data_IF_572018833024
#
_entry.id   IF_572018833024
#
_cell.length_a   1.000
_cell.length_b   1.000
_cell.length_c   1.000
_cell.angle_alpha   90.00
_cell.angle_beta   90.00
_cell.angle_gamma   90.00
#
_symmetry.space_group_name_H-M   'P 1'
#
loop_
_entity.id
_entity.type
_entity.pdbx_description
1 polymer ?
#
# COMPACT_ATOMS: atom_id res chain seq x y z
N UNK A 1 -23.75 4.43 -6.62
CA UNK A 1 -22.77 3.84 -5.21
C UNK A 1 -21.82 2.75 -5.95
N UNK A 2 -20.90 3.43 -5.60
CA UNK A 2 -19.74 2.30 -6.78
C UNK A 2 -19.22 1.02 -5.56
N UNK A 3 -18.91 -0.36 -5.91
CA UNK A 3 -18.90 -1.28 -5.18
C UNK A 3 -17.72 -1.60 -4.16
N UNK A 4 -17.70 -1.53 -3.00
CA UNK A 4 -16.62 -1.32 -2.13
C UNK A 4 -15.90 -3.52 -2.10
N UNK A 5 -14.78 -3.32 -3.13
CA UNK A 5 -13.81 -4.51 -2.81
C UNK A 5 -13.16 -4.90 -1.55
N UNK A 6 -13.92 -6.07 -0.74
CA UNK A 6 -13.30 -5.90 0.36
C UNK A 6 -11.73 -6.78 0.50
N UNK A 7 -11.20 -6.14 1.46
CA UNK A 7 -10.09 -6.08 1.58
C UNK A 7 -9.32 -7.59 1.77
N UNK A 8 -8.65 -8.68 1.34
CA UNK A 8 -8.51 -9.28 1.17
C UNK A 8 -6.90 -9.82 1.87
N UNK A 9 -6.78 -11.44 2.18
CA UNK A 9 -4.84 -11.71 2.89
C UNK A 9 -4.04 -10.70 1.81
N UNK A 10 -4.51 -10.98 0.83
CA UNK A 10 -3.47 -10.22 0.12
C UNK A 10 -3.11 -8.84 0.46
N UNK A 11 -4.41 -8.00 0.57
CA UNK A 11 -4.21 -6.24 0.81
C UNK A 11 -3.46 -6.12 1.84
N UNK A 12 -3.89 -7.19 2.81
CA UNK A 12 -3.14 -6.82 4.49
C UNK A 12 -1.76 -7.33 4.30
N UNK A 13 -1.21 -8.37 3.74
CA UNK A 13 0.14 -8.86 3.01
C UNK A 13 0.46 -7.71 2.26
N UNK A 14 0.24 -6.89 1.76
CA UNK A 14 0.80 -5.88 0.80
C UNK A 14 0.73 -4.06 1.25
N UNK A 15 -0.53 -4.21 2.70
CA UNK A 15 0.16 -3.03 3.25
C UNK A 15 1.07 -2.86 4.74
N UNK A 16 1.30 -4.27 4.78
CA UNK A 16 1.95 -4.68 5.66
C UNK A 16 3.69 -4.28 5.39
N UNK A 17 3.78 -5.07 3.62
CA UNK A 17 4.91 -4.69 3.24
C UNK A 17 5.74 -3.34 2.78
N UNK A 18 4.74 -2.64 2.57
CA UNK A 18 4.79 -1.13 2.36
C UNK A 18 5.08 -0.39 3.79
N UNK A 19 4.18 -0.95 4.70
CA UNK A 19 4.57 -0.05 6.35
C UNK A 19 5.71 -0.40 6.82
N UNK A 20 6.79 -1.40 6.32
CA UNK A 20 7.89 -1.74 6.86
C UNK A 20 8.61 -0.95 6.16
N UNK A 21 8.62 -1.16 4.64
CA UNK A 21 9.46 -0.17 4.00
C UNK A 21 9.73 1.64 3.94
N UNK A 22 8.04 1.99 4.61
CA UNK A 22 8.26 3.15 4.50
C UNK A 22 8.91 3.59 6.23
N UNK A 23 8.93 2.81 6.85
CA UNK A 23 9.47 2.71 8.33
C UNK A 23 10.99 2.67 8.04
N UNK A 24 11.28 2.24 7.68
CA UNK A 24 13.13 1.28 7.07
C UNK A 24 13.69 2.86 6.29
N UNK A 25 12.52 3.56 5.79
CA UNK A 25 13.42 4.62 4.58
C UNK A 25 12.99 5.70 5.42
N UNK A 26 12.63 5.82 6.74
CA UNK A 26 12.12 6.82 7.68
C UNK A 26 11.26 8.37 7.16
N UNK A 27 10.33 7.59 5.90
CA UNK A 27 9.40 8.58 4.95
C UNK A 27 8.01 8.60 5.97
N UNK A 28 7.83 9.87 6.30
CA UNK A 28 6.67 10.07 6.98
C UNK A 28 5.10 9.95 5.98
N UNK A 29 4.28 10.07 6.85
CA UNK A 29 2.94 9.36 5.58
C UNK A 29 2.61 10.56 4.89
N UNK A 30 3.00 11.35 5.05
CA UNK A 30 1.97 13.41 4.86
C UNK A 30 2.99 13.14 3.12
N UNK A 31 4.47 12.86 3.18
CA UNK A 31 5.45 13.28 1.97
C UNK A 31 5.03 12.22 1.10
N UNK A 32 4.89 10.69 1.78
CA UNK A 32 4.38 9.61 0.94
C UNK A 32 2.56 9.88 0.22
N UNK A 33 1.93 10.38 1.10
CA UNK A 33 0.32 11.07 0.65
C UNK A 33 0.70 11.85 -1.23
N UNK A 34 1.62 12.73 -0.74
CA UNK A 34 2.11 13.91 -1.66
C UNK A 34 2.31 13.31 -2.83
N UNK A 35 3.56 12.84 -3.02
CA UNK A 35 4.20 11.49 -3.67
C UNK A 35 3.18 10.88 -4.75
N UNK A 36 1.96 9.92 -3.71
CA UNK A 36 1.15 9.33 -4.44
C UNK A 36 -0.40 10.03 -5.56
N UNK A 37 -0.19 11.22 -4.84
CA UNK A 37 -1.56 12.34 -5.02
C UNK A 37 -2.31 11.71 -4.29
N UNK A 38 -2.44 11.29 -3.04
CA UNK A 38 -3.19 11.12 -2.10
C UNK A 38 -3.33 11.98 -0.58
N UNK A 39 -4.58 12.08 -0.07
CA UNK A 39 -4.68 12.90 1.17
C UNK A 39 -4.00 11.39 2.22
N UNK A 40 -3.18 12.12 3.49
CA UNK A 40 -2.31 11.18 4.36
C UNK A 40 -3.80 10.67 4.98
N UNK A 41 -5.06 10.91 5.66
CA UNK A 41 -5.89 9.59 5.78
C UNK A 41 -5.84 8.77 5.14
N UNK A 42 -6.02 9.03 3.86
CA UNK A 42 -6.17 7.99 2.56
C UNK A 42 -5.16 7.03 2.84
N UNK A 43 -3.49 7.83 3.12
CA UNK A 43 -2.26 7.25 2.97
C UNK A 43 -2.55 5.98 4.19
N UNK A 44 -2.55 6.47 5.22
CA UNK A 44 -2.17 5.47 7.00
C UNK A 44 -4.00 4.86 6.60
N UNK A 45 -4.89 4.76 6.18
CA UNK A 45 -6.03 3.78 6.17
C UNK A 45 -5.93 2.45 5.25
N UNK A 46 -4.93 2.82 4.15
CA UNK A 46 -4.31 1.89 2.96
C UNK A 46 -3.35 1.11 3.66
N UNK A 47 -2.35 1.66 4.37
CA UNK A 47 -1.39 1.04 5.07
C UNK A 47 -2.17 0.23 6.31
N UNK A 48 -3.12 0.59 7.02
CA UNK A 48 -3.38 -0.06 7.93
C UNK A 48 -4.07 -1.61 6.98
N UNK A 49 -4.44 -1.67 6.51
CA UNK A 49 -4.76 -2.99 5.20
C UNK A 49 -6.56 -3.17 5.40
N UNK A 50 -7.03 -2.35 6.25
CA UNK A 50 -8.38 -2.38 6.01
C UNK A 50 -9.41 -1.86 5.43
N UNK A 51 -8.45 -1.30 3.97
CA UNK A 51 -9.23 -0.78 2.86
C UNK A 51 -8.76 -1.72 1.43
N UNK A 52 -8.71 -2.09 0.70
CA UNK A 52 -8.41 -2.28 -0.82
C UNK A 52 -8.07 -1.33 -1.56
N UNK A 53 -6.55 -1.26 -2.25
CA UNK A 53 -6.17 -0.61 -3.03
C UNK A 53 -6.53 -0.71 -4.42
N UNK A 54 -6.67 0.47 -5.00
CA UNK A 54 -7.10 0.73 -6.19
C UNK A 54 -5.49 0.54 -7.03
N UNK A 55 -5.34 0.21 -8.34
CA UNK A 55 -4.39 0.31 -9.11
C UNK A 55 -3.49 1.26 -9.06
N UNK A 56 -4.02 2.71 -9.07
CA UNK A 56 -3.12 3.92 -9.07
C UNK A 56 -2.45 4.11 -7.76
N UNK A 57 -3.54 3.54 -6.49
CA UNK A 57 -2.73 3.89 -5.03
C UNK A 57 -1.81 2.87 -5.02
N UNK A 58 -1.74 1.96 -5.31
CA UNK A 58 -0.41 0.62 -5.19
C UNK A 58 0.77 1.13 -5.69
N UNK A 59 0.63 1.74 -6.85
CA UNK A 59 1.38 2.01 -7.82
C UNK A 59 2.08 3.58 -6.99
N UNK A 60 1.39 4.33 -7.14
CA UNK A 60 1.47 5.67 -6.51
C UNK A 60 2.15 5.65 -5.47
N UNK A 61 1.94 4.60 -4.38
CA UNK A 61 2.78 4.52 -3.12
C UNK A 61 4.09 3.72 -3.41
N UNK A 62 4.18 2.75 -3.98
CA UNK A 62 5.71 1.85 -4.46
C UNK A 62 6.18 3.08 -5.14
N UNK A 63 5.91 3.86 -6.14
CA UNK A 63 6.64 5.07 -6.54
C UNK A 63 7.43 6.06 -5.50
N UNK A 64 6.51 6.70 -4.56
CA UNK A 64 6.76 7.55 -3.34
C UNK A 64 7.48 6.95 -2.57
N UNK A 65 7.61 5.36 -2.66
CA UNK A 65 8.96 4.64 -1.82
C UNK A 65 10.10 4.01 -2.73
N UNK A 66 10.00 4.08 -3.81
CA UNK A 66 10.98 3.72 -4.71
C UNK A 66 11.11 2.45 -4.82
N UNK A 67 9.70 1.61 -4.99
CA UNK A 67 9.75 0.16 -4.91
C UNK A 67 9.68 -0.18 -6.25
N UNK A 68 10.13 -1.29 -6.58
CA UNK A 68 9.03 -2.14 -7.85
C UNK A 68 8.09 -2.72 -7.18
N UNK A 69 6.39 -2.25 -7.87
CA UNK A 69 5.64 -3.12 -7.74
C UNK A 69 5.32 -4.57 -8.34
N UNK A 70 6.01 -5.42 -8.96
CA UNK A 70 5.49 -6.47 -9.03
C UNK A 70 6.57 -6.91 -8.25
N UNK A 71 7.67 -7.01 -7.96
CA UNK A 71 8.51 -7.52 -6.57
C UNK A 71 7.43 -7.68 -4.84
N UNK A 72 6.88 -6.18 -5.48
CA UNK A 72 6.13 -5.96 -3.48
C UNK A 72 5.04 -7.06 -3.55
N UNK A 73 4.27 -7.31 -5.28
CA UNK A 73 2.87 -7.77 -5.26
C UNK A 73 3.10 -9.76 -5.35
N UNK A 74 4.83 -9.83 -5.59
CA UNK A 74 5.07 -11.16 -5.67
C UNK A 74 5.25 -11.77 -4.12
N UNK A 75 5.83 -10.69 -3.54
CA UNK A 75 6.45 -11.13 -1.46
C UNK A 75 5.03 -10.95 -1.21
N UNK A 76 4.26 -9.93 -1.01
CA UNK A 76 3.37 -10.27 -0.88
C UNK A 76 2.20 -11.22 -0.90
N UNK A 77 2.23 -11.73 -2.00
CA UNK A 77 1.43 -13.14 -2.73
C UNK A 77 1.75 -14.29 -1.94
N UNK A 78 3.47 -14.47 -2.06
CA UNK A 78 4.14 -15.38 -1.38
C UNK A 78 4.00 -15.38 0.43
N UNK A 79 3.82 -14.59 0.87
CA UNK A 79 3.55 -14.26 2.62
C UNK A 79 2.14 -14.25 2.55
N UNK A 80 0.72 -13.92 2.16
CA UNK A 80 -0.47 -14.08 2.66
C UNK A 80 -0.83 -15.81 2.47
N UNK A 81 -1.72 -16.23 3.08
CA UNK A 81 -2.40 -17.09 4.20
C UNK A 81 -3.35 -17.40 2.31
N UNK A 82 -3.23 -18.80 1.81
CA UNK A 82 -4.29 -19.05 0.93
C UNK A 82 -5.45 -18.88 1.69
#
# INVERSE_FOLDING_TARGET
MSERVKPTALTRAIAARLSVEREQKGINQTDLAKSAGLSQPKVSRLLTGKYAFYIEHFVGICDGLGLDCAEVLATARRAAPR
#
